data_IF_559805906893
#
_entry.id   IF_559805906893
#
_cell.length_a   1.000
_cell.length_b   1.000
_cell.length_c   1.000
_cell.angle_alpha   90.00
_cell.angle_beta   90.00
_cell.angle_gamma   90.00
#
_symmetry.space_group_name_H-M   'P 1'
#
loop_
_entity.id
_entity.type
_entity.pdbx_description
1 polymer ?
#
# COMPACT_ATOMS: atom_id res chain seq x y z
N UNK A 1 -10.39 -15.21 -10.79
CA UNK A 1 -9.48 -15.97 -9.79
C UNK A 1 -8.48 -15.83 -10.59
N UNK A 2 -7.70 -15.05 -8.69
CA UNK A 2 -5.87 -15.13 -9.17
C UNK A 2 -4.93 -15.69 -9.69
N UNK A 3 -4.39 -15.67 -10.80
CA UNK A 3 -3.29 -16.22 -11.46
C UNK A 3 -2.10 -16.38 -10.25
N UNK A 4 -0.95 -17.59 -10.59
CA UNK A 4 0.06 -17.84 -9.78
C UNK A 4 0.88 -16.56 -9.68
N UNK A 5 0.84 -16.03 -10.83
CA UNK A 5 1.65 -15.08 -11.10
C UNK A 5 1.61 -13.64 -10.24
N UNK A 6 0.24 -13.00 -10.68
CA UNK A 6 0.17 -11.75 -9.33
C UNK A 6 -0.01 -12.02 -7.85
N UNK A 7 -0.17 -13.70 -7.94
CA UNK A 7 0.08 -14.10 -6.51
C UNK A 7 0.97 -13.59 -5.68
N UNK A 8 1.73 -14.49 -6.82
CA UNK A 8 3.34 -14.27 -6.24
C UNK A 8 4.09 -13.18 -5.84
N UNK A 9 3.66 -12.12 -6.97
CA UNK A 9 3.74 -10.83 -6.92
C UNK A 9 3.36 -9.75 -5.70
N UNK A 10 2.15 -10.15 -5.62
CA UNK A 10 1.35 -9.62 -4.26
C UNK A 10 2.38 -10.13 -2.81
N UNK A 11 2.53 -10.89 -2.86
CA UNK A 11 3.26 -11.39 -1.57
C UNK A 11 4.71 -11.41 -1.83
N UNK A 12 5.55 -10.73 -2.78
CA UNK A 12 6.84 -10.45 -2.86
C UNK A 12 6.92 -9.16 -2.59
N UNK A 13 5.44 -8.27 -2.69
CA UNK A 13 5.70 -6.41 -2.85
C UNK A 13 5.30 -6.73 -1.42
N UNK A 14 4.45 -7.45 -0.32
CA UNK A 14 4.51 -7.25 1.20
C UNK A 14 5.84 -7.62 1.99
N UNK A 15 6.13 -8.51 1.35
CA UNK A 15 8.15 -8.60 2.19
C UNK A 15 8.86 -7.66 1.70
N UNK A 16 8.73 -7.23 0.31
CA UNK A 16 9.55 -6.08 0.31
C UNK A 16 9.07 -4.93 1.43
N UNK A 17 8.01 -4.56 1.42
CA UNK A 17 7.46 -3.37 1.94
C UNK A 17 7.86 -3.49 3.33
N UNK A 18 7.66 -4.67 4.06
CA UNK A 18 8.03 -5.01 4.99
C UNK A 18 9.32 -4.55 5.67
N UNK A 19 10.43 -4.90 4.57
CA UNK A 19 11.93 -5.39 4.71
C UNK A 19 12.39 -3.66 4.48
N UNK A 20 11.35 -2.73 3.79
CA UNK A 20 12.10 -1.41 3.47
C UNK A 20 11.26 -0.74 4.55
N UNK A 21 10.32 -0.89 5.53
CA UNK A 21 10.01 -0.10 6.88
C UNK A 21 10.60 -0.40 7.90
N UNK A 22 11.71 -1.63 7.65
CA UNK A 22 12.20 -2.18 8.97
C UNK A 22 13.76 -1.32 8.94
N UNK A 23 14.30 -1.10 7.21
CA UNK A 23 15.13 -0.32 7.19
C UNK A 23 15.17 1.21 7.40
N UNK A 24 13.58 1.86 7.16
CA UNK A 24 13.71 3.12 7.66
C UNK A 24 13.87 3.36 9.23
N UNK A 25 13.65 2.33 9.97
CA UNK A 25 14.08 2.65 11.64
C UNK A 25 15.08 2.23 11.84
N UNK A 26 15.84 1.39 11.12
CA UNK A 26 17.86 1.13 10.81
C UNK A 26 18.41 2.51 10.34
N UNK A 27 17.85 3.00 9.78
CA UNK A 27 18.68 4.39 8.83
C UNK A 27 17.90 5.68 9.19
N UNK A 28 17.69 6.31 9.72
CA UNK A 28 17.10 7.73 9.80
C UNK A 28 17.42 8.50 9.05
N UNK A 29 18.32 8.44 8.46
CA UNK A 29 18.82 9.72 6.59
C UNK A 29 18.11 9.48 5.53
N UNK A 30 17.69 8.33 5.35
CA UNK A 30 17.03 7.34 4.61
C UNK A 30 15.63 6.79 4.50
N UNK A 31 15.16 7.16 6.06
CA UNK A 31 13.57 6.86 6.42
C UNK A 31 12.58 7.27 5.70
N UNK A 32 12.47 8.58 5.35
CA UNK A 32 11.57 9.17 4.30
C UNK A 32 11.25 8.57 2.87
N UNK A 33 12.28 8.06 1.98
CA UNK A 33 12.19 7.29 0.86
C UNK A 33 11.98 5.94 0.96
N UNK A 34 12.51 5.61 1.80
CA UNK A 34 12.23 4.31 2.74
C UNK A 34 10.97 4.13 2.77
N UNK A 35 10.33 5.07 3.57
CA UNK A 35 8.51 4.74 4.31
C UNK A 35 7.92 4.99 3.36
N UNK A 36 8.04 6.17 2.08
CA UNK A 36 7.34 6.11 0.59
C UNK A 36 7.62 4.65 -0.11
N UNK A 37 8.50 4.30 -0.29
CA UNK A 37 8.59 2.89 -1.01
C UNK A 37 7.95 1.65 -0.50
N UNK A 38 8.22 1.40 1.22
CA UNK A 38 7.81 0.31 1.68
C UNK A 38 5.51 0.81 1.28
N UNK A 39 4.85 1.74 1.74
CA UNK A 39 4.13 2.06 1.36
C UNK A 39 3.32 2.00 -0.22
N UNK A 40 4.19 2.09 -0.78
CA UNK A 40 3.96 1.84 -2.57
C UNK A 40 4.18 0.36 -3.15
N UNK A 41 4.76 -0.26 -2.12
CA UNK A 41 4.81 -1.90 -2.15
C UNK A 41 4.16 -2.39 -1.89
N UNK A 42 3.49 -1.81 -0.42
CA UNK A 42 1.78 -2.37 0.24
C UNK A 42 1.07 -2.26 -0.74
N UNK A 43 0.63 -1.18 -1.65
CA UNK A 43 -0.02 -0.73 -2.68
C UNK A 43 0.09 -1.94 -3.81
N UNK A 44 0.94 -1.94 -4.13
CA UNK A 44 1.43 -2.81 -5.22
C UNK A 44 0.34 -4.12 -4.58
N UNK A 45 1.18 -4.49 -3.71
CA UNK A 45 0.52 -5.61 -3.35
C UNK A 45 -0.88 -6.15 -3.34
N UNK A 46 -1.72 -4.60 -3.18
CA UNK A 46 -3.05 -5.02 -3.05
C UNK A 46 -4.03 -5.20 -4.78
N UNK A 47 -3.03 -4.43 -5.09
CA UNK A 47 -3.72 -4.14 -6.41
C UNK A 47 -2.96 -5.88 -7.26
N UNK A 48 -2.30 -6.03 -7.04
CA UNK A 48 -2.05 -7.57 -8.25
C UNK A 48 -2.82 -8.59 -7.42
N UNK A 49 -3.03 -8.39 -5.58
CA UNK A 49 -4.07 -9.45 -5.56
C UNK A 49 -5.56 -9.73 -5.78
N UNK A 50 -5.94 -8.11 -6.24
CA UNK A 50 -7.14 -7.60 -6.61
C UNK A 50 -7.08 -7.80 -7.98
N UNK A 51 -6.18 -7.59 -9.19
CA UNK A 51 -6.41 -8.24 -10.71
C UNK A 51 -4.97 -7.23 -10.87
N UNK A 52 -5.23 -7.19 -12.37
CA UNK A 52 -4.15 -6.40 -13.19
C UNK A 52 -4.06 -5.04 -12.56
N UNK A 53 -2.75 -4.69 -12.13
CA UNK A 53 -2.61 -3.40 -11.59
C UNK A 53 -2.51 -1.78 -12.06
N UNK A 54 -2.39 -1.94 -13.41
CA UNK A 54 -2.85 -1.00 -14.03
C UNK A 54 -4.13 -0.74 -14.46
N UNK A 55 -4.95 -1.56 -14.35
CA UNK A 55 -6.70 -1.70 -14.27
C UNK A 55 -6.94 -1.38 -13.24
N UNK A 56 -6.34 -1.95 -11.84
CA UNK A 56 -7.22 -1.01 -10.98
C UNK A 56 -6.51 0.29 -10.29
N UNK A 57 -4.97 0.62 -10.69
CA UNK A 57 -4.59 1.64 -10.97
C UNK A 57 -5.43 2.77 -11.36
N UNK A 58 -6.28 2.08 -12.61
CA UNK A 58 -7.22 3.66 -13.51
C UNK A 58 -8.20 3.77 -12.85
N UNK A 59 -9.02 2.54 -12.04
CA UNK A 59 -10.45 2.60 -11.32
C UNK A 59 -10.28 3.32 -10.17
N UNK A 60 -9.11 2.98 -9.49
CA UNK A 60 -8.95 4.19 -8.04
C UNK A 60 -8.78 5.65 -8.44
N UNK A 61 -8.31 5.48 -9.53
CA UNK A 61 -7.55 7.03 -9.99
C UNK A 61 -9.02 7.57 -10.53
N UNK A 62 -9.88 6.95 -11.42
CA UNK A 62 -11.20 7.32 -11.55
C UNK A 62 -12.26 7.83 -10.62
N UNK A 63 -12.13 7.30 -9.40
CA UNK A 63 -12.90 6.97 -8.45
C UNK A 63 -12.45 8.37 -7.60
N UNK A 64 -11.36 8.36 -7.29
CA UNK A 64 -10.72 9.88 -6.71
C UNK A 64 -10.80 11.25 -7.10
N UNK A 65 -11.02 10.96 -8.79
CA UNK A 65 -11.43 12.03 -9.45
C UNK A 65 -12.91 12.71 -9.41
N UNK A 66 -13.61 11.36 -9.22
CA UNK A 66 -15.53 11.47 -9.24
C UNK A 66 -15.87 11.33 -7.90
N UNK A 67 -15.67 12.44 -7.15
CA UNK A 67 -15.91 11.83 -5.34
C UNK A 67 -17.33 12.53 -5.23
N UNK A 68 -18.28 12.53 -6.31
CA UNK A 68 -19.53 12.85 -6.36
C UNK A 68 -20.76 11.34 -5.89
N UNK A 69 -20.11 10.20 -6.21
CA UNK A 69 -20.83 8.72 -5.86
C UNK A 69 -20.75 8.38 -4.65
N UNK A 70 -21.38 7.54 -3.98
CA UNK A 70 -21.38 6.97 -2.45
C UNK A 70 -20.69 5.37 -3.32
N UNK A 71 -19.12 5.78 -2.93
CA UNK A 71 -18.12 4.75 -3.57
C UNK A 71 -18.69 3.34 -2.60
N UNK A 72 -18.06 2.09 -3.06
CA UNK A 72 -18.22 1.02 -2.62
C UNK A 72 -16.96 0.85 -1.21
N UNK A 73 -17.23 0.02 -0.38
CA UNK A 73 -16.32 0.38 0.36
C UNK A 73 -15.15 -0.11 0.49
N UNK A 74 -15.11 -0.81 -0.39
CA UNK A 74 -13.56 -1.68 -0.91
C UNK A 74 -12.60 -0.72 -1.85
N UNK A 75 -13.54 -0.07 -3.13
CA UNK A 75 -13.08 1.20 -3.30
C UNK A 75 -12.86 2.30 -2.98
N UNK A 76 -13.17 2.68 -1.78
CA UNK A 76 -12.93 3.79 -0.76
C UNK A 76 -11.86 3.55 0.16
N UNK A 77 -11.80 2.25 0.45
CA UNK A 77 -10.39 2.46 0.83
C UNK A 77 -9.22 2.33 0.59
N UNK A 78 -9.58 1.72 -1.09
CA UNK A 78 -8.18 1.92 -2.21
C UNK A 78 -7.83 3.68 -2.42
N UNK A 79 -8.51 3.89 -2.28
CA UNK A 79 -9.01 5.82 -2.59
C UNK A 79 -8.33 6.26 -0.92
N UNK A 80 -8.85 6.15 -0.15
CA UNK A 80 -7.87 6.63 1.38
C UNK A 80 -6.31 6.39 1.21
N UNK A 81 -6.47 5.23 0.61
CA UNK A 81 -5.23 4.83 0.88
C UNK A 81 -3.61 5.09 -0.25
N UNK A 82 -4.50 5.84 -1.16
CA UNK A 82 -3.72 6.32 -2.80
C UNK A 82 -3.41 8.32 -2.05
N UNK A 83 -4.40 8.57 -1.46
CA UNK A 83 -4.58 9.91 -0.91
C UNK A 83 -3.47 10.06 0.13
N UNK A 84 -3.08 9.02 1.43
CA UNK A 84 -2.21 9.02 2.39
C UNK A 84 -1.16 8.71 1.58
N UNK A 85 -0.84 8.01 0.74
CA UNK A 85 0.67 7.60 -0.42
C UNK A 85 1.27 9.31 -0.78
N UNK A 86 0.05 10.17 -1.20
CA UNK A 86 0.14 11.22 -1.65
C UNK A 86 1.01 12.17 -0.37
N UNK A 87 0.00 12.18 0.76
CA UNK A 87 0.42 13.07 2.08
C UNK A 87 1.77 12.68 2.23
N UNK A 88 2.34 11.53 2.23
CA UNK A 88 3.54 11.07 2.86
C UNK A 88 4.83 11.67 1.42
N UNK A 89 4.18 11.85 -0.20
CA UNK A 89 5.12 12.37 -0.91
C UNK A 89 5.22 14.14 -0.75
N UNK A 90 4.32 14.80 -0.19
CA UNK A 90 4.28 16.50 -0.26
C UNK A 90 4.66 16.44 1.62
N UNK A 91 4.76 16.07 2.32
CA UNK A 91 4.93 16.92 3.56
C UNK A 91 5.98 16.67 4.04
N UNK A 92 7.20 17.78 4.12
CA UNK A 92 8.49 18.12 4.47
C UNK A 92 8.78 18.27 5.67
N UNK A 93 8.15 17.78 6.52
CA UNK A 93 8.03 18.07 7.90
C UNK A 93 7.73 16.99 9.11
N UNK A 94 7.45 15.80 8.53
CA UNK A 94 6.83 14.62 9.40
C UNK A 94 7.26 14.37 10.45
N UNK A 95 6.95 14.10 11.77
CA UNK A 95 7.39 13.56 12.99
C UNK A 95 7.39 11.98 12.41
N UNK A 96 8.57 11.60 12.91
CA UNK A 96 9.51 10.41 12.13
C UNK A 96 8.49 9.49 12.75
N UNK A 97 8.53 9.04 14.18
CA UNK A 97 7.96 8.05 14.82
C UNK A 97 5.98 8.18 14.51
N UNK A 98 5.72 9.05 14.47
CA UNK A 98 4.39 9.42 14.04
C UNK A 98 4.28 8.95 12.55
N UNK A 99 4.87 9.07 11.36
CA UNK A 99 4.98 8.96 10.02
C UNK A 99 5.31 7.05 9.67
N UNK A 100 6.52 6.65 10.72
CA UNK A 100 6.66 4.94 10.73
C UNK A 100 5.74 4.53 11.25
N UNK A 101 5.01 4.77 12.42
CA UNK A 101 3.72 4.06 13.20
C UNK A 101 2.38 3.75 12.14
N UNK A 102 2.29 4.85 11.34
CA UNK A 102 1.00 5.14 10.16
C UNK A 102 1.54 4.65 8.89
N UNK A 103 2.34 4.13 8.87
CA UNK A 103 3.23 3.34 7.64
C UNK A 103 3.30 1.92 7.92
N UNK A 104 3.49 1.27 9.32
CA UNK A 104 3.54 0.30 9.93
C UNK A 104 1.78 -0.12 9.71
N UNK A 105 0.65 1.21 9.84
CA UNK A 105 -0.47 0.29 9.66
C UNK A 105 -0.92 0.29 8.58
N UNK A 106 -0.47 0.80 7.64
CA UNK A 106 -0.80 0.92 6.39
C UNK A 106 -0.21 -0.58 5.53
N UNK A 107 1.12 -1.01 5.92
CA UNK A 107 1.45 -2.40 5.76
C UNK A 107 0.45 -3.58 6.14
N UNK A 108 0.06 -3.12 7.45
CA UNK A 108 -0.29 -4.42 8.18
C UNK A 108 -1.88 -4.53 7.46
N UNK A 109 -2.53 -3.04 7.04
CA UNK A 109 -3.59 -3.82 6.51
C UNK A 109 -3.70 -4.25 5.20
N UNK A 110 -2.34 -3.67 4.60
CA UNK A 110 -2.17 -4.28 2.77
C UNK A 110 -2.33 -5.94 3.23
N UNK A 111 -1.53 -6.17 3.94
CA UNK A 111 -1.28 -7.65 4.45
C UNK A 111 -2.93 -8.53 5.09
N UNK A 112 -3.24 -7.90 5.77
CA UNK A 112 -4.69 -8.56 5.73
C UNK A 112 -5.09 -8.56 4.68
N UNK A 113 -5.68 -7.52 3.23
CA UNK A 113 -6.46 -7.56 2.72
C UNK A 113 -5.62 -8.43 1.38
N UNK A 114 -4.62 -8.48 1.52
CA UNK A 114 -4.14 -9.81 0.47
C UNK A 114 -4.04 -10.79 1.14
N UNK A 115 -3.92 -11.58 2.48
CA UNK A 115 -4.43 -12.57 3.08
C UNK A 115 -5.69 -12.89 2.63
N UNK A 116 -6.70 -11.95 2.88
CA UNK A 116 -7.98 -12.16 3.19
C UNK A 116 -8.08 -12.53 1.28
N UNK A 117 -7.44 -12.45 0.17
CA UNK A 117 -7.77 -12.59 -1.22
C UNK A 117 -7.30 -13.51 -1.15
N UNK A 118 -5.99 -14.24 -1.02
CA UNK A 118 -4.84 -14.92 -1.41
C UNK A 118 -4.96 -16.19 -0.51
N UNK A 119 -5.36 -16.29 0.64
CA UNK A 119 -5.46 -17.49 1.44
C UNK A 119 -4.11 -17.23 2.33
N UNK A 120 -3.08 -16.81 1.71
CA UNK A 120 -1.39 -17.19 2.05
C UNK A 120 -1.14 -15.60 3.03
N UNK A 121 -0.50 -16.25 4.32
CA UNK A 121 0.23 -15.26 5.12
C UNK A 121 1.98 -14.87 4.67
N UNK A 122 1.79 -13.85 4.70
CA UNK A 122 3.55 -13.17 4.47
C UNK A 122 3.90 -13.47 6.49
N UNK A 123 4.85 -13.80 6.53
CA UNK A 123 5.11 -13.79 7.47
C UNK A 123 6.51 -12.92 7.76
#
# INVERSE_FOLDING_TARGET
MIDQYRRGWALRYLREAKAELEAAREMPYMAQGLIIEAIRKARNAIYYSLGEPSLIEGIVREAAENMEGKLDPILKCLVEMEETLHQFTYVEDMDKEKTLKRASALIQLASEIVETITGEKVD
#
